data_IF_252408076463
#
_entry.id   IF_252408076463
#
_cell.length_a   1.000
_cell.length_b   1.000
_cell.length_c   1.000
_cell.angle_alpha   90.00
_cell.angle_beta   90.00
_cell.angle_gamma   90.00
#
_symmetry.space_group_name_H-M   'P 1'
#
loop_
_entity.id
_entity.type
_entity.pdbx_description
1 polymer ?
#
# COMPACT_ATOMS: atom_id res chain seq x y z
N UNK A 1 -15.92 -13.34 -3.17
CA UNK A 1 -15.43 -12.13 -3.62
C UNK A 1 -13.23 -12.62 -3.91
N UNK A 2 -12.64 -12.12 -4.52
CA UNK A 2 -11.05 -12.00 -4.39
C UNK A 2 -10.30 -12.30 -3.30
N UNK A 3 -9.99 -13.08 -2.64
CA UNK A 3 -8.20 -12.54 -1.45
C UNK A 3 -7.58 -11.73 -1.73
N UNK A 4 -7.19 -10.98 -1.16
CA UNK A 4 -5.92 -10.30 -1.22
C UNK A 4 -4.93 -10.16 0.08
N UNK A 5 -3.71 -10.10 0.04
CA UNK A 5 -2.72 -9.98 1.17
C UNK A 5 -1.92 -8.55 1.63
N UNK A 6 -2.13 -7.97 2.21
CA UNK A 6 -1.07 -6.73 2.32
C UNK A 6 0.14 -6.74 3.24
N UNK A 7 0.79 -6.98 2.38
CA UNK A 7 2.22 -7.15 3.15
C UNK A 7 2.90 -5.98 3.61
N UNK A 8 3.50 -5.57 4.31
CA UNK A 8 4.52 -4.76 4.92
C UNK A 8 5.62 -4.98 5.00
N UNK A 9 6.78 -3.94 3.99
CA UNK A 9 7.85 -4.12 3.78
C UNK A 9 8.43 -2.85 4.94
N UNK A 10 9.28 -2.58 5.74
CA UNK A 10 9.54 -1.92 6.94
C UNK A 10 10.87 -2.12 7.67
N UNK A 11 11.84 -3.18 6.73
CA UNK A 11 13.51 -3.36 7.32
C UNK A 11 13.13 -5.01 7.49
N UNK A 12 11.89 -5.61 7.34
CA UNK A 12 11.42 -6.69 7.23
C UNK A 12 9.94 -6.88 6.88
N UNK A 13 9.73 -8.44 6.45
CA UNK A 13 8.52 -8.40 5.74
C UNK A 13 7.59 -8.99 6.36
N UNK A 14 6.28 -8.29 7.32
CA UNK A 14 5.23 -8.54 7.75
C UNK A 14 4.36 -9.13 6.77
N UNK A 15 4.05 -10.78 6.94
CA UNK A 15 3.13 -10.89 6.18
C UNK A 15 1.70 -10.95 6.50
N UNK A 16 0.63 -10.88 5.99
CA UNK A 16 -0.68 -10.91 6.37
C UNK A 16 -0.99 -12.41 5.67
N UNK A 17 -1.67 -13.25 6.93
CA UNK A 17 -1.96 -14.36 6.42
C UNK A 17 -3.52 -14.60 5.86
N UNK A 18 -3.98 -13.65 6.99
CA UNK A 18 -5.75 -13.78 6.90
C UNK A 18 -6.18 -12.91 5.23
N UNK A 19 -5.71 -12.10 4.70
CA UNK A 19 -6.40 -11.82 3.75
C UNK A 19 -7.42 -11.02 3.67
N UNK A 20 -7.37 -9.80 3.06
CA UNK A 20 -8.87 -9.23 2.56
C UNK A 20 -9.98 -9.46 1.23
N UNK A 21 -10.95 -9.67 1.84
CA UNK A 21 -11.86 -9.82 0.50
C UNK A 21 -11.46 -8.34 -0.32
N UNK A 22 -11.68 -8.13 -1.32
CA UNK A 22 -12.07 -7.13 -2.43
C UNK A 22 -12.34 -7.55 -3.48
N UNK A 23 -13.38 -6.85 -4.26
CA UNK A 23 -14.52 -7.03 -5.49
C UNK A 23 -13.65 -6.95 -6.78
N UNK A 24 -12.54 -6.42 -6.56
CA UNK A 24 -11.44 -6.85 -7.97
C UNK A 24 -10.01 -5.95 -7.43
N UNK A 25 -8.74 -5.68 -8.41
CA UNK A 25 -7.46 -5.54 -8.35
C UNK A 25 -7.93 -3.59 -7.89
N UNK A 26 -8.82 -3.13 -8.14
CA UNK A 26 -8.50 -1.46 -7.80
C UNK A 26 -9.18 -1.38 -6.11
N UNK A 27 -9.92 -2.17 -5.65
CA UNK A 27 -10.26 -1.71 -4.46
C UNK A 27 -9.16 -2.65 -3.56
N UNK A 28 -8.41 -3.32 -3.93
CA UNK A 28 -7.36 -3.37 -3.11
C UNK A 28 -6.02 -2.81 -3.63
N UNK A 29 -5.78 -1.81 -4.08
CA UNK A 29 -5.13 -0.66 -4.31
C UNK A 29 -5.28 0.28 -3.80
N UNK A 30 -6.66 0.47 -3.66
CA UNK A 30 -6.93 1.76 -2.48
C UNK A 30 -7.03 0.91 -1.23
N UNK A 31 -7.03 0.13 -0.62
CA UNK A 31 -6.75 -0.57 0.42
C UNK A 31 -5.25 -0.32 1.02
N UNK A 32 -4.28 -0.91 0.35
CA UNK A 32 -3.23 -0.27 -0.23
C UNK A 32 -2.57 0.70 0.02
N UNK A 33 -3.00 1.82 -0.74
CA UNK A 33 -2.98 3.10 -0.32
C UNK A 33 -3.39 3.61 0.67
N UNK A 34 -4.58 3.06 1.55
CA UNK A 34 -4.77 3.73 2.53
C UNK A 34 -4.05 2.77 3.94
N UNK A 35 -3.58 1.87 3.41
CA UNK A 35 -2.52 0.93 4.49
C UNK A 35 -1.43 2.16 4.61
N UNK A 36 -1.18 2.75 3.54
CA UNK A 36 0.36 3.26 3.63
C UNK A 36 0.45 4.20 4.34
N UNK A 37 -1.03 5.25 3.37
CA UNK A 37 -1.10 6.82 4.16
C UNK A 37 -1.55 6.61 6.02
N UNK A 38 -1.81 5.45 6.72
CA UNK A 38 -2.30 5.09 7.71
C UNK A 38 -1.20 4.75 8.51
N UNK A 39 0.02 4.23 8.11
CA UNK A 39 1.64 4.04 8.38
C UNK A 39 2.32 4.80 8.34
N UNK A 40 2.28 5.42 7.58
CA UNK A 40 3.11 7.16 7.76
C UNK A 40 2.83 8.11 8.30
N UNK A 41 1.42 8.49 8.32
CA UNK A 41 0.47 9.31 9.36
C UNK A 41 0.97 8.48 10.89
N UNK A 42 1.54 7.68 11.46
CA UNK A 42 1.53 6.92 12.47
C UNK A 42 2.91 6.85 13.01
N UNK A 43 3.58 6.96 11.77
CA UNK A 43 5.44 6.42 12.08
C UNK A 43 5.89 7.25 11.05
N UNK A 44 6.58 8.19 11.21
CA UNK A 44 7.31 9.12 10.87
C UNK A 44 8.82 8.45 10.80
N UNK A 45 9.48 7.86 9.63
CA UNK A 45 11.08 7.23 9.32
C UNK A 45 11.32 7.86 8.18
N UNK A 46 12.96 8.48 8.22
CA UNK A 46 13.61 8.95 7.03
C UNK A 46 14.52 8.29 6.94
N UNK A 47 14.96 6.76 7.55
CA UNK A 47 16.16 6.02 7.29
C UNK A 47 15.55 4.65 6.64
N UNK A 48 14.35 4.21 5.84
CA UNK A 48 14.04 3.07 5.21
C UNK A 48 13.01 3.10 4.38
N UNK A 49 13.29 2.61 3.11
CA UNK A 49 12.28 2.30 2.02
C UNK A 49 11.39 1.28 2.29
N UNK A 50 10.19 2.03 3.11
CA UNK A 50 8.87 1.28 3.44
C UNK A 50 8.14 1.03 2.50
N UNK A 51 7.03 0.36 2.46
CA UNK A 51 5.90 -0.15 1.41
C UNK A 51 5.06 -1.09 2.04
N UNK A 52 3.78 -0.94 1.33
CA UNK A 52 2.79 -1.88 1.33
C UNK A 52 3.04 -2.63 0.03
N UNK A 53 2.97 -3.93 0.28
CA UNK A 53 2.74 -4.86 -1.46
C UNK A 53 1.70 -6.01 -0.75
N UNK A 54 0.49 -5.91 -2.37
CA UNK A 54 -0.41 -6.52 -2.63
C UNK A 54 -0.06 -7.87 -3.34
N UNK A 55 -0.37 -9.17 -2.55
CA UNK A 55 -0.31 -10.33 -3.56
C UNK A 55 -2.21 -10.87 -3.74
N UNK A 56 -2.35 -11.37 -4.82
CA UNK A 56 -3.80 -12.45 -5.10
C UNK A 56 -3.33 -13.47 -4.20
N UNK A 57 -4.62 -14.20 -4.15
CA UNK A 57 -4.88 -15.29 -3.77
C UNK A 57 -3.70 -16.51 -4.38
N UNK A 58 -3.37 -16.26 -5.50
CA UNK A 58 -2.08 -17.26 -6.18
C UNK A 58 -0.80 -16.39 -5.45
N UNK A 59 -0.58 -15.48 -4.90
CA UNK A 59 0.74 -15.40 -4.17
C UNK A 59 1.77 -14.15 -5.50
N UNK A 60 0.65 -13.84 -6.16
CA UNK A 60 1.52 -12.95 -7.20
C UNK A 60 0.91 -11.50 -7.12
N UNK A 61 2.05 -10.76 -6.93
CA UNK A 61 2.01 -9.64 -6.99
C UNK A 61 1.92 -8.76 -7.97
N UNK A 62 0.46 -7.97 -7.50
CA UNK A 62 -0.52 -7.44 -8.58
C UNK A 62 -0.28 -5.19 -8.22
N UNK A 63 0.12 -5.06 -7.04
CA UNK A 63 0.24 -3.89 -7.20
C UNK A 63 1.62 -3.63 -5.70
N UNK A 64 1.87 -2.46 -5.60
CA UNK A 64 3.12 -1.98 -4.44
C UNK A 64 2.70 -0.27 -4.52
N UNK A 65 2.69 0.32 -2.73
CA UNK A 65 3.11 1.40 -2.81
C UNK A 65 3.89 1.94 -1.78
N UNK A 66 4.11 2.51 -2.10
CA UNK A 66 5.49 3.40 -1.32
C UNK A 66 4.65 3.84 0.48
N UNK A 67 5.27 3.57 0.97
CA UNK A 67 4.91 4.44 3.03
C UNK A 67 5.89 5.69 2.78
N UNK A 68 5.49 6.65 2.16
CA UNK A 68 6.28 8.22 2.18
C UNK A 68 5.82 8.85 2.88
N UNK A 69 6.18 9.66 3.57
CA UNK A 69 5.96 11.15 3.81
C UNK A 69 6.44 12.07 3.07
N UNK A 70 6.11 12.13 1.70
CA UNK A 70 5.85 13.12 0.45
C UNK A 70 4.17 12.61 -0.18
N UNK A 71 3.23 13.23 0.47
CA UNK A 71 1.85 13.81 -0.29
C UNK A 71 2.69 13.60 -1.71
N UNK A 72 2.73 13.58 -2.90
CA UNK A 72 2.98 13.82 -4.02
C UNK A 72 1.65 14.52 -4.16
N UNK A 73 1.53 15.78 -3.08
CA UNK A 73 0.54 16.93 -4.10
C UNK A 73 1.90 17.69 -5.52
N UNK A 74 1.73 17.17 -5.84
CA UNK A 74 1.51 17.19 -7.78
C UNK A 74 1.26 16.77 -8.36
N UNK A 75 0.18 16.81 -8.81
CA UNK A 75 -0.21 18.14 -10.28
C UNK A 75 -2.00 18.05 -10.33
N UNK A 76 -2.48 18.32 -10.91
CA UNK A 76 -2.07 19.71 -11.57
C UNK A 76 -3.29 21.00 -10.80
N UNK A 77 -2.74 21.71 -10.37
CA UNK A 77 -3.48 23.42 -10.95
C UNK A 77 -3.22 23.89 -12.19
N UNK A 78 -4.15 23.44 -13.27
CA UNK A 78 -3.92 24.61 -14.34
C UNK A 78 -4.68 25.31 -14.09
N UNK A 79 -4.18 26.89 -13.61
CA UNK A 79 -4.79 27.75 -14.14
C UNK A 79 -5.63 28.07 -15.58
N UNK A 80 -6.38 28.72 -15.32
CA UNK A 80 -6.81 30.28 -15.86
C UNK A 80 -8.12 30.37 -15.63
#
# INVERSE_FOLDING_TARGET
MPKYHFEIIDGFRLEDPMGQDCSDDAQAKTVADGIANHIAEDIQRDDQTRAVVVLDDSGTEVYQTAIDDESDTSSLSSDK
#
